data_IF_754354462446
#
_entry.id   IF_754354462446
#
_cell.length_a   1.000
_cell.length_b   1.000
_cell.length_c   1.000
_cell.angle_alpha   90.00
_cell.angle_beta   90.00
_cell.angle_gamma   90.00
#
_symmetry.space_group_name_H-M   'P 1'
#
loop_
_entity.id
_entity.type
_entity.pdbx_description
1 polymer ?
#
# COMPACT_ATOMS: atom_id res chain seq x y z
N UNK A 1 35.40 -16.60 -13.34
CA UNK A 1 34.03 -15.76 -13.98
C UNK A 1 33.34 -14.97 -13.42
N UNK A 2 33.40 -13.67 -13.80
CA UNK A 2 32.92 -12.72 -13.65
C UNK A 2 31.29 -12.77 -13.38
N UNK A 3 31.09 -12.31 -12.22
CA UNK A 3 29.55 -12.51 -12.14
C UNK A 3 29.28 -11.01 -11.98
N UNK A 4 29.07 -10.34 -13.48
CA UNK A 4 28.41 -9.25 -13.52
C UNK A 4 27.02 -9.12 -13.10
N UNK A 5 27.13 -8.06 -12.17
CA UNK A 5 25.96 -7.76 -10.82
C UNK A 5 24.75 -7.00 -12.36
N UNK A 6 23.90 -7.68 -12.91
CA UNK A 6 23.08 -7.40 -14.07
C UNK A 6 22.42 -6.27 -12.85
N UNK A 7 22.64 -4.41 -12.84
CA UNK A 7 21.92 -3.55 -12.27
C UNK A 7 20.74 -3.26 -12.53
N UNK A 8 19.71 -3.52 -11.70
CA UNK A 8 18.42 -3.45 -12.07
C UNK A 8 17.99 -1.76 -12.79
N UNK A 9 17.06 -1.96 -13.90
CA UNK A 9 16.00 -0.66 -13.82
C UNK A 9 16.22 0.06 -12.82
N UNK A 10 15.72 1.20 -13.13
CA UNK A 10 14.99 1.77 -11.92
C UNK A 10 13.28 1.52 -12.43
N UNK A 11 12.61 1.67 -13.23
CA UNK A 11 11.27 0.79 -13.60
C UNK A 11 11.32 -0.39 -12.88
N UNK A 12 12.59 -1.29 -12.87
CA UNK A 12 12.82 -2.87 -12.36
C UNK A 12 12.33 -2.66 -10.86
N UNK A 13 13.12 -1.21 -10.11
CA UNK A 13 12.83 -1.36 -8.81
C UNK A 13 11.65 -0.54 -8.46
N UNK A 14 11.25 -0.04 -9.12
CA UNK A 14 9.94 0.50 -8.68
C UNK A 14 8.72 -0.46 -8.70
N UNK A 15 8.92 -2.24 -9.49
CA UNK A 15 8.02 -2.62 -9.93
C UNK A 15 8.61 -3.82 -8.86
N UNK A 16 9.22 -3.65 -8.18
CA UNK A 16 9.52 -4.44 -6.63
C UNK A 16 8.98 -3.82 -5.97
N UNK A 17 9.07 -2.97 -5.23
CA UNK A 17 8.59 -1.94 -4.69
C UNK A 17 7.09 -1.93 -4.75
N UNK A 18 6.49 -1.99 -5.70
CA UNK A 18 4.69 -2.27 -5.50
C UNK A 18 4.39 -3.46 -5.29
N UNK A 19 5.48 -4.92 -5.96
CA UNK A 19 5.20 -6.12 -5.61
C UNK A 19 5.01 -6.54 -4.12
N UNK A 20 6.03 -6.22 -3.82
CA UNK A 20 6.61 -6.40 -1.94
C UNK A 20 5.48 -5.80 -1.68
N UNK A 21 5.00 -4.44 -1.87
CA UNK A 21 3.77 -3.49 -1.17
C UNK A 21 2.57 -4.21 -0.95
N UNK A 22 2.26 -4.69 -2.11
CA UNK A 22 1.14 -5.59 -2.17
C UNK A 22 1.04 -6.85 -1.77
N UNK A 23 2.18 -7.50 -1.57
CA UNK A 23 2.30 -9.09 -0.80
C UNK A 23 2.16 -8.75 0.84
N UNK A 24 3.10 -7.48 0.53
CA UNK A 24 2.57 -7.31 2.75
C UNK A 24 1.42 -6.56 3.11
N UNK A 25 0.87 -5.85 2.31
CA UNK A 25 -0.29 -5.52 2.59
C UNK A 25 -1.27 -6.71 2.66
N UNK A 26 -1.22 -7.76 1.80
CA UNK A 26 -1.90 -8.50 1.99
C UNK A 26 -2.34 -9.97 2.95
N UNK A 27 -0.63 -10.09 3.35
CA UNK A 27 -0.56 -10.79 5.34
C UNK A 27 -0.86 -9.94 5.83
N UNK A 28 -0.90 -8.19 5.94
CA UNK A 28 -1.13 -7.29 7.34
C UNK A 28 -2.63 -7.36 7.15
N UNK A 29 -3.02 -6.91 5.99
CA UNK A 29 -5.37 -7.62 6.15
C UNK A 29 -5.57 -8.48 6.79
N UNK A 30 -4.66 -9.64 6.92
CA UNK A 30 -4.55 -10.70 7.27
C UNK A 30 -4.28 -11.08 8.86
N UNK A 31 -3.54 -10.30 9.42
CA UNK A 31 -3.14 -10.45 10.46
C UNK A 31 -2.30 -11.66 10.73
N UNK A 32 -1.19 -11.95 9.21
CA UNK A 32 -0.33 -12.98 9.51
C UNK A 32 1.32 -12.45 9.59
N UNK A 33 1.63 -12.60 10.92
CA UNK A 33 3.35 -12.54 10.82
C UNK A 33 4.00 -13.10 9.33
N UNK A 34 5.24 -12.37 9.00
CA UNK A 34 5.72 -12.64 7.89
C UNK A 34 7.08 -12.08 8.15
N UNK A 35 8.43 -12.55 7.56
CA UNK A 35 9.51 -12.11 6.97
C UNK A 35 9.48 -11.72 5.39
N UNK A 36 10.63 -10.81 5.57
CA UNK A 36 11.21 -11.01 4.34
C UNK A 36 11.06 -12.05 2.85
N UNK A 37 11.37 -12.96 3.55
CA UNK A 37 11.56 -14.57 2.82
C UNK A 37 9.88 -14.60 2.19
N UNK A 38 8.92 -14.97 3.05
CA UNK A 38 7.79 -14.69 3.02
C UNK A 38 7.49 -14.51 1.65
N UNK A 39 7.50 -12.53 1.86
CA UNK A 39 7.16 -11.79 0.58
C UNK A 39 7.79 -12.26 -0.59
N UNK A 40 9.68 -12.60 -0.73
CA UNK A 40 9.82 -12.88 -1.92
C UNK A 40 9.66 -14.37 -2.59
N UNK A 41 9.22 -14.94 -1.80
CA UNK A 41 8.97 -16.56 -2.07
C UNK A 41 7.34 -15.99 -2.48
N UNK A 42 6.09 -15.13 -1.79
CA UNK A 42 4.98 -14.81 -2.46
C UNK A 42 5.04 -14.14 -4.29
N UNK A 43 6.39 -13.38 -4.28
CA UNK A 43 6.45 -12.70 -5.86
C UNK A 43 7.13 -14.04 -6.73
N UNK A 44 7.94 -15.04 -6.25
CA UNK A 44 8.32 -16.11 -6.79
C UNK A 44 7.52 -16.89 -7.21
N UNK A 45 6.43 -17.19 -6.36
CA UNK A 45 5.41 -18.43 -6.71
C UNK A 45 4.48 -17.61 -8.00
N UNK A 46 4.23 -16.44 -8.11
CA UNK A 46 4.12 -15.25 -9.25
C UNK A 46 4.52 -15.51 -10.45
N UNK A 47 5.95 -16.33 -10.49
CA UNK A 47 7.24 -16.42 -11.31
C UNK A 47 7.16 -14.71 -11.43
N UNK A 48 7.88 -13.52 -10.92
CA UNK A 48 8.29 -12.39 -10.50
C UNK A 48 9.77 -12.62 -10.93
N UNK A 49 11.00 -12.89 -11.09
CA UNK A 49 12.24 -12.80 -10.93
C UNK A 49 12.82 -11.92 -9.64
N UNK A 50 13.05 -12.12 -9.21
CA UNK A 50 13.17 -11.52 -8.07
C UNK A 50 14.14 -11.97 -6.64
N UNK A 51 15.19 -11.39 -6.47
CA UNK A 51 16.24 -11.76 -5.35
C UNK A 51 15.76 -11.21 -4.15
N UNK A 52 15.74 -12.16 -3.08
CA UNK A 52 15.27 -11.92 -2.11
C UNK A 52 16.38 -10.59 -1.23
N UNK A 53 17.67 -10.79 -1.40
CA UNK A 53 17.88 -9.01 -0.77
C UNK A 53 17.48 -7.51 -1.75
N UNK A 54 16.77 -7.75 -2.77
CA UNK A 54 16.27 -6.86 -3.13
C UNK A 54 15.06 -6.62 -2.65
N UNK A 55 14.01 -7.85 -2.20
CA UNK A 55 12.50 -7.63 -1.59
C UNK A 55 12.78 -7.17 0.08
N UNK A 56 14.19 -8.03 0.25
CA UNK A 56 14.10 -7.38 1.89
C UNK A 56 14.52 -6.22 2.40
N UNK A 57 15.89 -5.36 1.11
CA UNK A 57 15.64 -3.96 1.64
C UNK A 57 14.37 -3.12 1.18
N UNK A 58 13.63 -3.58 0.16
CA UNK A 58 12.36 -2.92 0.13
C UNK A 58 11.57 -2.87 1.52
N UNK A 59 11.10 -4.37 1.84
CA UNK A 59 10.77 -4.87 3.56
C UNK A 59 11.15 -3.76 4.78
N UNK A 60 12.56 -3.70 4.63
CA UNK A 60 13.12 -2.90 5.83
C UNK A 60 12.89 -1.26 5.37
N UNK A 61 13.13 -1.26 4.66
CA UNK A 61 12.36 0.51 4.13
C UNK A 61 11.09 0.64 4.58
N UNK A 62 10.07 -0.01 4.31
CA UNK A 62 8.84 -0.08 4.32
C UNK A 62 8.54 0.30 5.69
N UNK A 63 9.30 -0.81 6.59
CA UNK A 63 9.23 -0.52 7.80
C UNK A 63 9.82 0.72 8.84
N UNK A 64 11.09 0.62 7.86
CA UNK A 64 11.43 2.53 9.15
C UNK A 64 11.24 3.55 8.49
N UNK A 65 10.36 3.30 7.57
CA UNK A 65 9.11 4.32 6.76
C UNK A 65 8.02 4.72 8.07
N UNK A 66 7.92 3.40 9.05
CA UNK A 66 6.54 3.37 9.83
C UNK A 66 5.41 3.08 9.02
N UNK A 67 5.10 2.60 7.71
CA UNK A 67 4.11 1.98 6.86
C UNK A 67 4.08 0.78 7.97
N UNK A 68 4.34 0.07 8.57
CA UNK A 68 3.75 -1.23 8.97
C UNK A 68 3.83 -1.32 10.64
N UNK A 69 4.36 -0.08 11.14
CA UNK A 69 3.57 0.18 12.23
C UNK A 69 2.62 0.93 12.44
N UNK A 70 2.16 1.60 11.51
CA UNK A 70 0.69 1.89 11.22
C UNK A 70 -0.39 0.66 11.28
N UNK A 71 -0.13 -0.47 11.31
CA UNK A 71 -0.96 -1.21 11.03
C UNK A 71 -0.58 -2.45 12.30
N UNK A 72 0.00 -2.03 13.10
CA UNK A 72 0.49 -2.77 14.65
C UNK A 72 1.29 -3.39 14.54
N UNK A 73 2.26 -3.54 13.41
CA UNK A 73 2.81 -4.55 13.28
C UNK A 73 4.79 -4.01 13.86
N UNK A 74 5.15 -5.04 14.68
CA UNK A 74 6.02 -4.55 15.47
C UNK A 74 7.31 -5.64 14.67
N UNK A 75 8.48 -5.44 15.10
CA UNK A 75 9.20 -6.17 14.44
C UNK A 75 10.76 -6.67 15.91
N UNK A 76 10.72 -8.27 15.29
CA UNK A 76 11.84 -8.62 16.06
C UNK A 76 12.74 -9.61 15.56
N UNK A 77 13.70 -10.01 15.92
CA UNK A 77 14.74 -10.73 15.13
C UNK A 77 14.57 -12.20 15.81
N UNK A 78 14.59 -13.05 14.73
CA UNK A 78 14.21 -14.30 15.16
C UNK A 78 15.45 -14.95 14.41
N UNK A 79 15.43 -16.49 15.08
CA UNK A 79 16.58 -17.57 14.53
C UNK A 79 15.63 -18.47 13.59
N UNK A 80 16.60 -18.45 12.59
CA UNK A 80 15.99 -19.60 11.38
C UNK A 80 17.25 -20.43 10.75
N UNK A 81 16.16 -21.18 10.87
CA UNK A 81 17.23 -22.67 10.57
C UNK A 81 17.17 -22.31 8.97
N UNK A 82 18.83 -22.95 8.21
CA UNK A 82 18.87 -22.86 7.07
C UNK A 82 19.99 -24.22 6.90
N UNK A 83 19.41 -25.01 5.66
CA UNK A 83 20.62 -26.20 5.16
C UNK A 83 21.88 -25.97 5.91
N UNK A 84 22.90 -24.99 5.43
CA UNK A 84 23.92 -24.33 5.91
C UNK A 84 24.17 -24.00 7.31
N UNK A 85 23.44 -23.78 8.46
CA UNK A 85 22.73 -23.65 9.79
C UNK A 85 21.85 -22.68 9.88
N UNK A 86 21.62 -22.02 11.34
CA UNK A 86 21.04 -20.64 12.06
C UNK A 86 21.35 -19.18 11.72
N UNK A 87 20.73 -19.00 11.15
CA UNK A 87 20.49 -17.54 10.66
C UNK A 87 19.69 -16.84 11.36
N UNK A 88 19.81 -15.18 11.21
CA UNK A 88 18.91 -13.99 11.44
C UNK A 88 17.99 -13.65 10.82
N UNK A 89 16.94 -13.16 11.15
CA UNK A 89 16.17 -12.59 10.14
C UNK A 89 15.06 -11.77 11.14
N UNK A 90 13.93 -10.83 10.34
CA UNK A 90 13.66 -10.16 10.96
C UNK A 90 11.90 -10.36 10.77
N UNK A 91 11.18 -10.48 11.67
CA UNK A 91 9.99 -11.12 11.64
C UNK A 91 9.08 -9.67 11.95
N UNK A 92 8.00 -9.83 11.37
CA UNK A 92 6.91 -8.66 11.69
C UNK A 92 5.63 -9.82 11.49
N UNK A 93 5.39 -9.34 13.34
CA UNK A 93 4.32 -9.74 13.58
C UNK A 93 2.96 -8.65 13.84
N UNK A 94 1.91 -8.80 13.89
CA UNK A 94 1.16 -8.09 14.47
C UNK A 94 0.91 -8.16 16.49
N UNK A 95 0.75 -7.04 16.47
CA UNK A 95 0.88 -7.26 18.24
C UNK A 95 -0.21 -7.68 18.99
N UNK A 96 -1.61 -7.78 18.17
CA UNK A 96 -2.96 -8.56 19.29
C UNK A 96 -2.98 -10.30 18.58
N UNK A 97 -2.07 -10.51 17.52
CA UNK A 97 -2.55 -11.88 17.25
C UNK A 97 -1.24 -12.74 17.68
N UNK A 98 -1.73 -14.26 18.25
CA UNK A 98 -0.70 -14.42 19.05
C UNK A 98 0.02 -15.56 17.76
N UNK A 99 1.27 -15.84 18.58
CA UNK A 99 2.95 -16.20 17.52
C UNK A 99 2.54 -17.36 16.78
N UNK A 100 2.42 -17.55 15.89
CA UNK A 100 2.07 -18.87 15.44
C UNK A 100 3.07 -19.07 14.27
N UNK A 101 4.25 -18.21 13.80
CA UNK A 101 5.24 -18.52 13.03
C UNK A 101 6.24 -19.85 13.22
N UNK A 102 5.79 -20.53 12.63
CA UNK A 102 6.45 -21.94 12.45
C UNK A 102 7.47 -22.29 12.04
N UNK A 103 8.60 -23.09 11.97
CA UNK A 103 9.93 -22.98 11.55
C UNK A 103 9.34 -23.96 9.62
N UNK A 104 8.49 -24.25 9.61
CA UNK A 104 8.46 -24.76 8.21
C UNK A 104 8.19 -23.64 7.23
N UNK A 105 7.77 -22.51 7.32
CA UNK A 105 7.57 -21.18 7.02
C UNK A 105 8.77 -20.27 6.58
N UNK A 106 10.06 -21.59 6.85
CA UNK A 106 11.75 -20.42 6.63
C UNK A 106 12.36 -21.22 5.57
N UNK A 107 11.06 -22.25 4.43
CA UNK A 107 11.91 -22.52 3.27
C UNK A 107 12.07 -21.46 1.74
N UNK A 108 13.64 -21.49 1.23
CA UNK A 108 13.49 -20.08 0.38
C UNK A 108 13.01 -21.33 -1.00
N UNK A 109 12.12 -20.63 -1.81
CA UNK A 109 11.88 -21.19 -3.25
C UNK A 109 13.13 -20.67 -4.21
N UNK A 110 12.91 -21.88 -4.97
CA UNK A 110 14.60 -21.24 -5.95
C UNK A 110 13.99 -20.39 -7.01
N UNK A 111 15.37 -20.03 -7.80
CA UNK A 111 15.19 -18.85 -8.61
C UNK A 111 14.07 -18.93 -9.55
N UNK A 112 13.25 -18.22 -10.19
CA UNK A 112 12.11 -17.97 -11.07
C UNK A 112 13.04 -18.28 -12.72
N UNK A 113 13.19 -19.50 -13.22
CA UNK A 113 13.86 -20.03 -14.33
C UNK A 113 13.57 -18.44 -15.57
N UNK A 114 14.34 -18.19 -16.62
CA UNK A 114 13.95 -17.05 -17.21
C UNK A 114 13.00 -17.38 -18.10
N UNK A 115 12.98 -18.82 -18.74
CA UNK A 115 11.80 -19.59 -19.36
C UNK A 115 10.07 -19.33 -18.59
N UNK A 116 10.40 -18.80 -17.28
CA UNK A 116 9.22 -18.95 -16.47
C UNK A 116 8.72 -17.26 -16.21
N UNK A 117 9.94 -16.72 -16.56
CA UNK A 117 10.23 -15.04 -15.54
C UNK A 117 9.21 -14.41 -16.37
N UNK A 118 8.03 -13.53 -15.51
CA UNK A 118 7.27 -12.53 -15.57
C UNK A 118 7.91 -11.24 -15.44
N UNK A 119 7.91 -10.62 -16.79
CA UNK A 119 8.43 -8.97 -16.47
C UNK A 119 7.84 -8.40 -15.49
N UNK A 120 8.83 -7.94 -15.24
CA UNK A 120 8.74 -6.93 -13.85
C UNK A 120 7.71 -5.14 -14.16
N UNK A 121 7.96 -5.30 -14.93
CA UNK A 121 7.29 -3.99 -15.59
C UNK A 121 6.13 -3.93 -16.08
N UNK A 122 5.27 -5.58 -15.86
CA UNK A 122 3.97 -5.70 -16.55
C UNK A 122 3.20 -5.46 -14.72
N UNK A 123 3.67 -5.18 -13.87
CA UNK A 123 3.59 -4.94 -12.50
C UNK A 123 3.53 -3.28 -11.94
N UNK A 124 3.81 -3.20 -13.07
CA UNK A 124 4.04 -1.06 -13.10
C UNK A 124 2.74 -0.53 -13.46
N UNK A 125 1.39 -0.30 -12.75
CA UNK A 125 0.40 0.81 -13.91
C UNK A 125 0.98 1.91 -14.65
N UNK A 126 0.76 2.36 -15.83
CA UNK A 126 1.41 2.80 -16.96
C UNK A 126 1.10 4.24 -16.13
N UNK A 127 1.86 5.23 -15.95
CA UNK A 127 1.75 6.47 -14.93
C UNK A 127 1.98 6.80 -14.00
N UNK A 128 2.26 5.24 -12.93
CA UNK A 128 2.22 5.25 -11.93
C UNK A 128 3.34 6.56 -11.74
N UNK A 129 3.89 7.48 -10.90
CA UNK A 129 5.13 7.95 -10.56
C UNK A 129 5.02 7.49 -8.49
N UNK A 130 5.76 6.09 -8.19
CA UNK A 130 6.08 6.04 -6.66
C UNK A 130 7.10 6.72 -6.34
N UNK A 131 7.19 6.81 -4.88
CA UNK A 131 8.04 7.16 -4.55
C UNK A 131 9.06 6.38 -4.17
N UNK A 132 10.63 6.60 -4.07
CA UNK A 132 11.77 5.76 -4.04
C UNK A 132 11.91 5.54 -2.65
N UNK A 133 12.77 4.41 -2.64
CA UNK A 133 13.14 3.74 -1.04
C UNK A 133 13.81 4.89 -0.38
N UNK A 134 14.57 6.04 -1.01
CA UNK A 134 15.72 6.70 -0.04
C UNK A 134 14.16 7.76 0.14
N UNK A 135 13.10 8.26 -0.41
CA UNK A 135 12.41 8.98 -0.32
C UNK A 135 11.43 8.16 1.05
N UNK A 136 10.92 6.59 1.10
CA UNK A 136 10.29 6.46 2.11
C UNK A 136 11.28 6.44 3.58
N UNK A 137 12.89 6.29 3.25
CA UNK A 137 13.12 6.00 4.44
C UNK A 137 13.93 7.71 4.89
N UNK A 138 13.56 8.29 4.01
CA UNK A 138 13.90 9.90 4.97
C UNK A 138 12.99 10.99 5.52
N UNK A 139 11.13 10.01 4.60
CA UNK A 139 10.41 10.43 5.22
C UNK A 139 10.05 9.91 6.74
N UNK A 140 10.29 8.36 7.29
CA UNK A 140 10.24 7.43 8.15
C UNK A 140 11.15 8.73 9.49
N UNK A 141 12.24 9.43 9.05
CA UNK A 141 13.06 9.77 10.69
C UNK A 141 12.60 11.57 10.73
N UNK A 142 11.35 12.24 9.83
CA UNK A 142 11.09 13.41 10.05
C UNK A 142 9.56 13.15 10.12
N UNK A 143 8.91 12.87 11.60
CA UNK A 143 8.00 13.15 12.15
C UNK A 143 7.24 14.28 12.32
N UNK A 144 7.62 14.80 11.04
CA UNK A 144 6.25 16.21 11.03
C UNK A 144 6.14 16.53 9.42
N UNK A 145 5.21 17.37 8.65
CA UNK A 145 4.96 17.00 7.70
C UNK A 145 5.96 18.50 7.27
N UNK A 146 6.61 18.53 5.37
CA UNK A 146 6.56 19.25 5.03
C UNK A 146 5.99 19.77 3.37
N UNK A 147 4.90 20.22 2.59
CA UNK A 147 4.09 20.29 1.86
C UNK A 147 5.08 21.53 0.65
N UNK A 148 5.73 20.72 -0.35
CA UNK A 148 6.44 21.09 -0.98
C UNK A 148 5.77 21.09 -2.42
N UNK A 149 4.66 21.61 -3.16
CA UNK A 149 4.25 21.32 -4.13
C UNK A 149 5.06 21.92 -5.46
N UNK A 150 5.15 20.98 -6.50
CA UNK A 150 5.20 21.48 -8.32
C UNK A 150 4.74 19.81 -9.12
N UNK A 151 3.39 19.83 -9.08
CA UNK A 151 2.97 19.50 -10.50
C UNK A 151 1.62 19.76 -10.77
N UNK A 152 1.94 20.77 -11.69
CA UNK A 152 0.65 21.31 -12.16
C UNK A 152 -0.39 20.05 -13.22
N UNK A 153 -1.19 19.43 -12.21
CA UNK A 153 -2.39 19.20 -13.42
C UNK A 153 -3.60 19.90 -13.40
N UNK A 154 -3.69 20.43 -14.12
CA UNK A 154 -4.88 21.51 -14.83
C UNK A 154 -5.97 21.25 -13.95
N UNK A 155 -6.17 21.70 -12.94
CA UNK A 155 -7.28 21.65 -12.07
C UNK A 155 -8.62 22.59 -12.44
N UNK A 156 -9.18 21.68 -12.77
CA UNK A 156 -10.58 22.15 -13.88
C UNK A 156 -11.40 23.09 -12.67
N UNK A 157 -11.65 24.16 -12.79
CA UNK A 157 -12.61 24.92 -12.30
C UNK A 157 -14.05 23.92 -11.46
N UNK A 158 -13.66 23.90 -10.25
CA UNK A 158 -14.59 22.93 -9.14
C UNK A 158 -15.81 23.58 -9.37
N UNK A 159 -16.99 23.25 -10.33
CA UNK A 159 -17.90 23.14 -9.94
C UNK A 159 -18.82 22.60 -8.43
N UNK A 160 -19.71 23.81 -7.64
CA UNK A 160 -20.01 23.21 -6.48
C UNK A 160 -21.18 22.91 -7.24
N UNK A 161 -21.75 21.33 -6.48
CA UNK A 161 -23.15 21.12 -6.62
C UNK A 161 -23.35 20.52 -5.74
N UNK A 162 -24.40 21.23 -4.83
CA UNK A 162 -24.81 21.06 -3.74
C UNK A 162 -26.07 20.15 -3.74
N UNK A 163 -25.25 18.72 -3.61
CA UNK A 163 -26.25 18.12 -3.64
C UNK A 163 -25.61 16.29 -2.85
N UNK A 164 -25.66 16.27 -1.89
CA UNK A 164 -25.27 15.22 -0.49
C UNK A 164 -25.79 13.68 -1.66
N UNK A 165 -24.73 13.15 -2.18
CA UNK A 165 -25.02 11.89 -2.59
C UNK A 165 -24.44 10.74 -1.83
N UNK A 166 -25.92 9.53 -1.75
CA UNK A 166 -25.78 8.45 -0.27
C UNK A 166 -25.43 7.57 -1.19
N UNK A 167 -24.37 7.29 -0.41
CA UNK A 167 -23.75 5.84 -0.41
C UNK A 167 -24.44 4.56 -0.19
N UNK A 168 -24.15 3.48 -0.30
CA UNK A 168 -24.38 2.36 0.75
C UNK A 168 -23.19 1.76 1.38
N UNK A 169 -22.93 1.37 2.61
CA UNK A 169 -22.36 0.47 2.74
C UNK A 169 -22.94 -0.87 2.71
N UNK A 170 -21.45 -1.54 2.37
CA UNK A 170 -21.89 -3.13 2.22
C UNK A 170 -21.91 -3.97 3.79
N UNK A 171 -22.27 -5.09 3.58
CA UNK A 171 -22.03 -6.22 4.59
C UNK A 171 -20.76 -6.20 5.62
N UNK A 172 -19.75 -5.94 4.37
CA UNK A 172 -18.26 -6.21 4.78
C UNK A 172 -17.78 -5.11 5.67
N UNK A 173 -18.42 -3.92 5.62
CA UNK A 173 -18.44 -2.53 5.90
C UNK A 173 -17.50 -1.49 5.02
N UNK A 174 -16.95 -2.23 4.30
CA UNK A 174 -16.75 -1.63 2.93
C UNK A 174 -17.87 -0.57 1.98
N UNK A 175 -17.29 0.53 1.48
CA UNK A 175 -17.65 2.11 1.11
C UNK A 175 -17.68 1.96 -0.38
N UNK A 176 -18.09 2.09 -1.14
CA UNK A 176 -18.24 2.23 -2.42
C UNK A 176 -18.31 3.35 -2.79
N UNK A 177 -17.47 4.36 -3.33
CA UNK A 177 -17.60 5.58 -4.13
C UNK A 177 -18.34 5.19 -5.15
N UNK A 178 -19.28 6.30 -5.18
CA UNK A 178 -20.47 6.71 -6.62
C UNK A 178 -19.46 6.49 -7.54
N UNK A 179 -19.62 6.29 -8.55
CA UNK A 179 -18.59 6.91 -10.15
C UNK A 179 -18.44 8.00 -10.77
N UNK A 180 -20.14 8.83 -10.35
CA UNK A 180 -20.31 10.32 -10.94
C UNK A 180 -19.45 11.41 -9.70
N UNK A 181 -19.02 10.64 -8.54
CA UNK A 181 -18.03 11.32 -7.87
C UNK A 181 -16.74 10.87 -7.93
N UNK A 182 -16.48 10.46 -8.21
CA UNK A 182 -14.72 9.91 -9.01
C UNK A 182 -14.44 10.92 -9.92
N UNK A 183 -15.68 11.18 -11.42
CA UNK A 183 -15.57 11.55 -12.56
C UNK A 183 -15.81 13.21 -11.54
N UNK A 184 -16.38 13.47 -11.33
CA UNK A 184 -16.71 15.17 -10.85
C UNK A 184 -15.13 15.52 -10.25
N UNK A 185 -14.69 14.62 -9.09
CA UNK A 185 -12.92 14.44 -8.66
C UNK A 185 -12.16 14.72 -9.80
N UNK A 186 -12.46 14.18 -10.68
CA UNK A 186 -11.36 14.27 -11.86
C UNK A 186 -10.17 13.03 -12.02
N UNK A 187 -10.75 12.27 -11.15
CA UNK A 187 -9.80 11.02 -11.28
C UNK A 187 -10.29 10.02 -12.07
N UNK A 188 -9.01 8.97 -12.84
CA UNK A 188 -8.97 8.28 -13.79
C UNK A 188 -8.96 6.99 -13.45
N UNK A 189 -9.22 5.87 -13.92
CA UNK A 189 -8.38 4.41 -13.91
C UNK A 189 -7.31 4.17 -14.16
N UNK A 190 -6.99 3.45 -12.85
CA UNK A 190 -5.33 3.12 -12.50
C UNK A 190 -4.79 4.21 -11.61
N UNK A 191 -5.64 5.45 -11.17
CA UNK A 191 -5.06 6.49 -10.14
C UNK A 191 -5.07 5.89 -8.61
N UNK A 192 -3.89 6.10 -7.98
CA UNK A 192 -3.87 5.66 -6.50
C UNK A 192 -4.10 6.98 -5.70
N UNK A 193 -5.12 6.69 -5.20
CA UNK A 193 -5.74 8.11 -4.00
C UNK A 193 -5.20 7.60 -2.55
N UNK A 194 -5.14 8.99 -1.98
CA UNK A 194 -4.25 8.86 -0.34
C UNK A 194 -6.01 8.99 0.36
N UNK A 195 -6.22 8.25 1.28
CA UNK A 195 -7.04 8.22 2.05
C UNK A 195 -6.69 8.88 3.61
N UNK A 196 -6.83 10.05 3.97
CA UNK A 196 -6.59 11.08 5.10
C UNK A 196 -7.94 10.74 5.89
N UNK A 197 -7.62 10.90 7.27
CA UNK A 197 -8.52 11.50 8.04
C UNK A 197 -8.97 12.73 8.43
N UNK A 198 -9.81 13.81 8.36
CA UNK A 198 -9.53 15.21 8.59
C UNK A 198 -10.48 15.19 10.08
N UNK A 199 -9.41 15.43 10.99
CA UNK A 199 -9.74 15.45 12.23
C UNK A 199 -10.92 16.25 12.99
N UNK A 200 -10.83 17.39 11.98
CA UNK A 200 -11.83 18.70 12.21
C UNK A 200 -13.11 18.75 11.91
N UNK A 201 -13.59 17.77 10.69
CA UNK A 201 -14.68 17.80 10.30
C UNK A 201 -15.15 16.28 10.35
N UNK A 202 -13.95 15.71 11.14
CA UNK A 202 -14.70 13.98 11.05
C UNK A 202 -15.11 12.99 9.89
N UNK A 203 -14.23 13.33 8.84
CA UNK A 203 -14.48 13.36 7.37
C UNK A 203 -13.26 12.69 6.85
N UNK A 204 -13.51 11.31 5.96
CA UNK A 204 -12.50 10.66 5.19
C UNK A 204 -12.38 11.90 3.99
N UNK A 205 -11.26 11.44 3.76
CA UNK A 205 -10.89 12.22 2.53
C UNK A 205 -9.95 11.44 1.84
N UNK A 206 -10.32 11.41 0.31
CA UNK A 206 -9.54 11.03 -1.09
C UNK A 206 -9.02 12.26 -2.33
N UNK A 207 -7.08 11.78 -1.42
CA UNK A 207 -6.89 13.17 -2.49
C UNK A 207 -5.95 12.29 -3.74
N UNK A 208 -5.32 13.03 -4.56
CA UNK A 208 -4.21 12.54 -5.74
C UNK A 208 -3.36 11.67 -4.36
N UNK A 209 -2.47 10.83 -4.34
CA UNK A 209 -1.20 10.72 -3.84
C UNK A 209 0.14 11.88 -4.45
N UNK A 210 0.69 12.21 -3.24
CA UNK A 210 1.48 13.33 -3.29
C UNK A 210 3.06 12.37 -3.01
N UNK A 211 4.19 12.68 -3.80
CA UNK A 211 5.34 11.98 -3.49
C UNK A 211 5.39 12.11 -2.23
N UNK A 212 5.63 11.23 -1.48
CA UNK A 212 5.94 11.29 -0.20
C UNK A 212 5.52 10.95 1.09
N UNK A 213 4.02 10.93 0.80
CA UNK A 213 2.76 10.99 1.80
C UNK A 213 2.46 9.08 1.69
N UNK A 214 2.98 8.92 3.07
CA UNK A 214 2.71 7.43 3.22
C UNK A 214 1.20 7.47 4.25
N UNK A 215 0.68 6.60 3.62
CA UNK A 215 -1.17 6.48 4.66
C UNK A 215 -1.86 5.11 3.99
N UNK A 216 -3.28 4.86 3.78
CA UNK A 216 -4.02 4.17 3.17
C UNK A 216 -4.32 4.38 2.15
N UNK A 217 -4.18 3.75 0.98
CA UNK A 217 -3.82 3.71 -0.33
C UNK A 217 -4.79 3.21 -0.62
N UNK A 218 -5.73 3.84 -1.67
CA UNK A 218 -7.24 3.62 -2.51
C UNK A 218 -6.84 3.70 -4.07
N UNK A 219 -7.07 2.24 -4.59
CA UNK A 219 -7.14 2.12 -6.11
C UNK A 219 -8.35 2.75 -6.66
N UNK A 220 -8.47 3.58 -8.08
CA UNK A 220 -9.41 3.54 -8.94
C UNK A 220 -8.94 2.33 -9.81
N UNK A 221 -10.05 1.65 -9.88
CA UNK A 221 -10.58 0.23 -10.67
C UNK A 221 -10.89 0.76 -12.73
N UNK A 222 -11.01 -0.37 -12.94
CA UNK A 222 -11.91 -0.26 -13.94
C UNK A 222 -13.45 0.00 -13.99
N UNK A 223 -13.52 1.01 -15.05
CA UNK A 223 -14.96 1.46 -14.83
C UNK A 223 -15.43 2.47 -13.51
N UNK A 224 -14.32 3.71 -13.16
CA UNK A 224 -14.01 4.40 -12.36
C UNK A 224 -14.59 3.96 -10.87
N UNK A 225 -14.38 2.66 -10.58
CA UNK A 225 -14.90 1.97 -8.79
C UNK A 225 -13.53 2.20 -8.09
N UNK A 226 -14.22 2.76 -7.14
CA UNK A 226 -13.36 2.96 -6.05
C UNK A 226 -13.95 2.17 -4.73
N UNK A 227 -13.42 1.68 -3.76
CA UNK A 227 -13.27 0.63 -2.87
C UNK A 227 -12.95 1.16 -1.56
N UNK A 228 -13.64 1.45 -0.49
CA UNK A 228 -12.56 1.65 0.70
C UNK A 228 -12.93 0.29 1.76
N UNK A 229 -12.09 -0.20 1.62
CA UNK A 229 -12.12 -1.80 2.36
C UNK A 229 -12.09 -1.31 4.15
N UNK A 230 -13.17 -1.58 5.25
CA UNK A 230 -13.19 -0.98 5.93
C UNK A 230 -11.80 -0.92 6.83
N UNK A 231 -10.64 -1.93 6.72
CA UNK A 231 -9.49 -1.92 7.41
C UNK A 231 -8.57 -0.69 6.85
N UNK A 232 -8.97 0.12 6.16
CA UNK A 232 -8.11 1.41 5.58
C UNK A 232 -8.82 2.30 6.07
N UNK A 233 -9.45 2.17 6.90
CA UNK A 233 -10.12 3.33 7.66
C UNK A 233 -9.23 3.84 9.17
N UNK A 234 -9.15 2.74 9.96
CA UNK A 234 -7.95 2.85 10.85
C UNK A 234 -6.98 3.23 10.13
N UNK A 235 -6.34 2.74 9.32
CA UNK A 235 -5.05 3.09 8.74
C UNK A 235 -4.91 4.70 8.69
N UNK A 236 -6.02 5.46 7.95
CA UNK A 236 -6.31 6.36 7.60
C UNK A 236 -6.54 7.33 8.80
N UNK A 237 -6.00 6.96 10.05
CA UNK A 237 -6.63 7.49 11.82
C UNK A 237 -7.79 7.70 11.78
N UNK A 238 -9.24 7.43 11.36
CA UNK A 238 -10.43 7.01 11.61
C UNK A 238 -10.57 5.95 12.39
N UNK A 239 -11.19 6.44 13.49
CA UNK A 239 -11.21 5.06 14.94
C UNK A 239 -12.80 5.38 15.39
N UNK A 240 -13.80 6.02 14.51
CA UNK A 240 -14.83 6.30 14.74
C UNK A 240 -16.25 4.80 14.48
N UNK A 241 -16.99 4.78 15.08
CA UNK A 241 -17.73 3.78 14.86
C UNK A 241 -18.61 3.89 14.08
N UNK A 242 -18.82 2.80 12.95
CA UNK A 242 -20.14 3.35 11.57
C UNK A 242 -20.43 2.22 11.22
N UNK A 243 -21.82 2.84 11.61
CA UNK A 243 -23.00 1.90 11.56
C UNK A 243 -23.33 1.65 10.22
N UNK A 244 -23.46 0.17 9.89
CA UNK A 244 -23.93 -0.39 8.59
C UNK A 244 -25.44 0.46 8.00
N UNK A 245 -25.80 0.60 9.19
CA UNK A 245 -27.70 1.24 9.35
C UNK A 245 -27.25 2.98 8.73
N UNK A 246 -25.69 3.50 8.77
CA UNK A 246 -25.78 5.12 8.71
C UNK A 246 -25.73 4.82 7.08
N UNK A 247 -25.79 5.80 6.54
CA UNK A 247 -25.31 6.23 4.47
C UNK A 247 -24.15 6.81 4.53
N UNK A 248 -22.86 6.55 4.18
CA UNK A 248 -21.95 7.56 4.04
C UNK A 248 -22.50 9.02 3.22
N UNK A 249 -22.50 10.36 3.59
CA UNK A 249 -22.74 11.06 2.87
C UNK A 249 -21.20 11.10 2.26
N UNK A 250 -21.49 11.70 0.43
CA UNK A 250 -20.08 12.35 -0.29
C UNK A 250 -20.11 13.87 -0.69
N UNK A 251 -19.14 14.19 -0.78
CA UNK A 251 -19.29 15.71 -1.46
C UNK A 251 -17.40 15.90 -1.92
N UNK A 252 -17.66 16.36 -3.43
CA UNK A 252 -16.64 16.53 -3.73
C UNK A 252 -16.53 18.46 -3.62
N UNK A 253 -14.70 18.31 -3.17
CA UNK A 253 -14.36 19.99 -2.83
C UNK A 253 -13.15 19.82 -3.11
N UNK A 254 -13.05 21.27 -3.93
CA UNK A 254 -11.36 21.18 -4.60
C UNK A 254 -10.72 20.49 -5.14
N UNK A 255 -11.58 19.34 -5.77
CA UNK A 255 -11.30 17.61 -6.81
C UNK A 255 -10.49 17.02 -5.82
N UNK A 256 -10.98 16.88 -4.48
CA UNK A 256 -11.00 15.86 -3.62
C UNK A 256 -12.45 15.50 -2.87
N UNK A 257 -11.92 13.91 -2.88
CA UNK A 257 -13.32 13.61 -2.59
C UNK A 257 -13.56 13.30 -0.77
N UNK A 258 -14.64 13.67 -0.16
CA UNK A 258 -14.63 14.14 1.28
C UNK A 258 -15.95 12.86 1.38
N UNK A 259 -15.94 11.96 3.01
CA UNK A 259 -16.97 11.13 2.74
C UNK A 259 -17.06 11.18 4.47
N UNK A 260 -18.34 11.74 4.46
CA UNK A 260 -18.83 11.83 6.34
C UNK A 260 -19.46 10.26 6.47
N UNK A 261 -18.99 9.74 7.22
CA UNK A 261 -19.19 8.66 7.72
C UNK A 261 -20.86 8.33 8.19
#
# INVERSE_FOLDING_TARGET
MSHQQTVRTQTETDAILILATEAMETKMNRGESFTALDISNALKARNFPVRHREVSAVVRGLYAGGGMSAFGYDRELITVSTPGGTEKAYLYAHATVPDGYADDAQSALAPVPPARARALDDAVPAGASLPTLAEIALQGMVGTAVIHGSGTTAFRKARRVSGQQRGAFRRDGAVSVPRKLIEEAGYQEGDLLLLTHDAQTGTLVLAPVQTGVLGAFVKVWADLRVRIARSKWGVAGFSGQVSAAQKPGFVVESGRLRIAP
#
